data_IF_363767511654
#
_entry.id   IF_363767511654
#
_cell.length_a   1.000
_cell.length_b   1.000
_cell.length_c   1.000
_cell.angle_alpha   90.00
_cell.angle_beta   90.00
_cell.angle_gamma   90.00
#
_symmetry.space_group_name_H-M   'P 1'
#
loop_
_entity.id
_entity.type
_entity.pdbx_description
1 polymer ?
#
# COMPACT_ATOMS: atom_id res chain seq x y z
N UNK A 1 -2.31 -11.43 4.91
CA UNK A 1 -2.97 -10.48 3.87
C UNK A 1 -2.97 -10.75 2.68
N UNK A 2 -3.45 -10.52 1.66
CA UNK A 2 -4.04 -10.89 0.25
C UNK A 2 -2.95 -10.17 -0.50
N UNK A 3 -2.88 -8.88 -0.31
CA UNK A 3 -2.15 -8.09 -1.60
C UNK A 3 -1.24 -7.00 -0.80
N UNK A 4 -0.61 -7.64 0.33
CA UNK A 4 0.56 -6.65 0.90
C UNK A 4 1.63 -6.32 0.13
N UNK A 5 1.79 -7.46 -1.40
CA UNK A 5 2.90 -6.70 -2.12
C UNK A 5 2.34 -5.80 -2.69
N UNK A 6 1.01 -5.82 -3.68
CA UNK A 6 0.69 -4.32 -4.11
C UNK A 6 0.18 -3.33 -3.35
N UNK A 7 0.48 -3.43 -2.00
CA UNK A 7 0.13 -2.04 -1.40
C UNK A 7 1.82 -1.56 -1.17
N UNK A 8 2.88 -2.13 -1.60
CA UNK A 8 4.19 -1.96 -1.58
C UNK A 8 4.30 -1.20 -3.02
N UNK A 9 3.87 -2.45 -4.01
CA UNK A 9 4.12 -1.90 -5.32
C UNK A 9 3.36 -0.37 -5.72
N UNK A 10 2.57 -0.26 -5.25
CA UNK A 10 1.86 1.39 -5.38
C UNK A 10 2.00 2.54 -4.30
N UNK A 11 3.29 2.46 -3.58
CA UNK A 11 3.17 3.18 -2.53
C UNK A 11 2.95 3.33 -1.18
N UNK A 12 2.38 2.41 -0.82
CA UNK A 12 1.22 2.59 0.19
C UNK A 12 2.22 2.37 1.43
N UNK A 13 3.27 3.01 1.57
CA UNK A 13 4.16 3.04 2.62
C UNK A 13 4.71 4.39 2.76
N UNK A 14 5.10 4.74 4.13
CA UNK A 14 5.89 6.03 4.27
C UNK A 14 7.22 6.63 3.85
N UNK A 15 8.42 5.17 3.63
CA UNK A 15 9.54 5.33 3.24
C UNK A 15 9.80 4.50 1.68
N UNK A 16 8.77 4.84 1.12
CA UNK A 16 9.02 4.41 -0.33
C UNK A 16 7.92 5.04 -1.39
N UNK A 17 8.31 5.46 -2.16
CA UNK A 17 7.16 5.76 -3.26
C UNK A 17 6.59 5.32 -4.28
N UNK A 18 5.67 4.88 -5.00
CA UNK A 18 4.61 4.07 -5.88
C UNK A 18 6.20 3.61 -6.86
N UNK A 19 5.71 2.31 -7.43
CA UNK A 19 6.80 1.49 -8.50
C UNK A 19 8.42 1.35 -7.74
N UNK A 20 8.01 0.70 -6.24
CA UNK A 20 9.48 1.02 -5.50
C UNK A 20 10.47 1.49 -5.65
N UNK A 21 10.44 3.23 -6.08
CA UNK A 21 10.95 3.98 -5.52
C UNK A 21 11.69 4.13 -4.35
N UNK A 22 12.27 4.40 -3.82
CA UNK A 22 13.18 4.89 -2.23
C UNK A 22 12.60 6.35 -2.67
N UNK A 23 11.79 6.85 -1.20
CA UNK A 23 11.77 7.80 -1.36
C UNK A 23 12.65 9.22 -0.67
N UNK A 24 13.75 8.64 -0.24
CA UNK A 24 14.78 9.65 -0.18
C UNK A 24 15.89 10.22 -1.08
N UNK A 25 15.65 9.64 -2.23
CA UNK A 25 16.06 9.81 -3.34
C UNK A 25 15.36 11.29 -4.45
N UNK A 26 16.05 12.30 -4.46
CA UNK A 26 15.61 13.17 -4.75
C UNK A 26 15.15 12.86 -6.36
N UNK A 27 15.97 12.36 -7.57
CA UNK A 27 15.21 11.77 -8.91
C UNK A 27 14.55 11.29 -8.90
N UNK A 28 14.17 10.49 -8.20
CA UNK A 28 12.65 9.37 -7.66
C UNK A 28 11.64 10.13 -7.35
N UNK A 29 11.94 11.47 -6.32
CA UNK A 29 10.95 12.37 -6.07
C UNK A 29 10.56 13.15 -7.66
N UNK A 30 11.37 13.57 -8.15
CA UNK A 30 11.26 14.61 -9.48
C UNK A 30 10.24 13.23 -10.38
N UNK A 31 10.87 12.43 -10.55
CA UNK A 31 10.63 11.53 -11.47
C UNK A 31 8.97 11.49 -11.40
N UNK A 32 8.41 10.81 -10.22
CA UNK A 32 7.13 10.58 -9.65
C UNK A 32 6.02 11.96 -9.88
N UNK A 33 6.59 13.26 -9.46
CA UNK A 33 5.99 14.59 -9.55
C UNK A 33 6.43 15.47 -11.14
N UNK A 34 6.97 14.75 -11.94
CA UNK A 34 7.25 15.01 -13.32
C UNK A 34 6.05 14.59 -14.21
N UNK A 35 6.02 13.01 -13.20
CA UNK A 35 4.81 11.40 -14.49
C UNK A 35 3.05 12.45 -13.90
N UNK A 36 2.83 12.38 -12.33
CA UNK A 36 1.81 12.71 -12.08
C UNK A 36 1.44 14.35 -12.67
N UNK A 37 2.34 15.23 -13.34
CA UNK A 37 2.31 16.54 -13.10
C UNK A 37 1.93 17.39 -11.92
N UNK A 38 2.68 16.94 -10.92
CA UNK A 38 1.90 17.65 -9.40
C UNK A 38 2.95 18.63 -9.22
N UNK A 39 2.99 19.15 -7.95
CA UNK A 39 3.78 20.22 -6.99
C UNK A 39 4.94 18.74 -6.69
N UNK A 40 6.09 20.06 -6.37
CA UNK A 40 7.08 19.20 -5.59
C UNK A 40 6.73 18.21 -4.78
N UNK A 41 7.24 16.55 -4.48
CA UNK A 41 6.85 15.43 -3.71
C UNK A 41 7.73 16.06 -2.23
N UNK A 42 7.21 15.87 -1.31
CA UNK A 42 8.12 16.72 0.49
C UNK A 42 9.24 16.04 0.12
N UNK A 43 10.28 16.45 0.22
CA UNK A 43 11.70 15.83 0.55
C UNK A 43 11.35 15.07 2.48
N UNK A 44 10.27 15.56 2.77
CA UNK A 44 10.32 14.67 4.39
C UNK A 44 9.56 13.61 3.80
N UNK A 45 9.86 12.37 4.67
CA UNK A 45 9.10 10.82 4.46
C UNK A 45 8.35 11.44 5.50
N UNK A 46 7.00 10.91 4.85
CA UNK A 46 5.77 10.79 6.37
C UNK A 46 5.95 9.85 7.22
N UNK A 47 5.07 10.05 8.06
CA UNK A 47 5.20 8.76 9.75
C UNK A 47 5.12 7.69 9.50
N UNK A 48 5.43 6.25 9.63
CA UNK A 48 5.18 5.18 9.87
C UNK A 48 4.09 5.10 10.88
N UNK A 49 3.24 3.57 10.44
CA UNK A 49 2.04 3.84 11.21
C UNK A 49 2.39 4.20 12.85
N UNK A 50 3.47 3.42 13.63
CA UNK A 50 3.55 3.69 14.54
C UNK A 50 3.79 5.08 14.88
N UNK A 51 4.68 5.78 14.56
CA UNK A 51 4.90 7.14 14.52
C UNK A 51 4.16 8.04 14.50
N UNK A 52 3.04 7.51 13.25
CA UNK A 52 1.70 8.33 12.98
C UNK A 52 0.94 8.39 14.35
N UNK A 53 0.56 7.23 14.58
CA UNK A 53 -0.10 7.29 16.12
C UNK A 53 0.23 7.74 17.35
N UNK A 54 1.81 7.92 17.48
CA UNK A 54 2.56 8.40 18.81
C UNK A 54 2.40 10.09 18.28
N UNK A 55 2.14 10.32 17.32
CA UNK A 55 2.29 11.97 16.84
C UNK A 55 0.73 12.82 17.00
N UNK A 56 -0.32 11.75 16.80
CA UNK A 56 -1.56 11.68 16.76
C UNK A 56 -1.81 12.17 18.01
N UNK A 57 -1.09 11.31 19.25
CA UNK A 57 -1.34 11.56 20.35
C UNK A 57 -0.89 12.60 21.13
N UNK A 58 0.05 12.95 20.49
CA UNK A 58 0.90 14.38 21.01
C UNK A 58 -0.42 15.86 19.95
N UNK A 59 -0.65 15.65 19.36
CA UNK A 59 -1.87 16.81 18.82
C UNK A 59 -1.05 17.36 17.53
N UNK A 60 0.38 16.64 17.22
CA UNK A 60 0.29 17.01 16.05
C UNK A 60 -0.19 16.48 14.97
N UNK A 61 -1.11 15.76 14.81
CA UNK A 61 -2.29 15.32 13.44
C UNK A 61 -3.13 15.47 13.75
N UNK A 62 -3.69 16.26 12.80
CA UNK A 62 -5.54 16.72 12.82
C UNK A 62 -6.11 16.42 12.29
N UNK A 63 -5.75 15.25 11.50
CA UNK A 63 -6.27 14.44 10.43
C UNK A 63 -6.01 13.30 10.35
N UNK A 64 -6.75 12.02 10.67
CA UNK A 64 -6.30 10.58 10.30
C UNK A 64 -8.02 10.46 9.45
N UNK A 65 -6.71 9.05 8.31
CA UNK A 65 -8.09 8.97 7.68
C UNK A 65 -7.32 7.02 7.61
N UNK A 66 -7.97 6.33 8.05
CA UNK A 66 -7.80 5.42 8.51
C UNK A 66 -8.82 4.35 7.63
N UNK A 67 -8.29 3.30 6.66
CA UNK A 67 -8.50 2.75 5.38
C UNK A 67 -8.66 1.35 5.59
N UNK A 68 -9.85 0.48 5.96
CA UNK A 68 -9.63 -1.30 5.65
C UNK A 68 -8.45 -1.78 6.64
N UNK A 69 -8.69 -0.90 8.39
CA UNK A 69 -8.19 -1.51 9.04
C UNK A 69 -8.08 -1.18 9.96
N UNK A 70 -7.84 -2.09 11.16
CA UNK A 70 -8.52 -1.78 12.89
C UNK A 70 -7.32 -1.53 14.02
N UNK A 71 -6.49 -0.44 13.44
CA UNK A 71 -5.20 0.06 14.41
C UNK A 71 -5.67 -1.02 15.80
N UNK A 72 -6.82 -0.70 16.37
CA UNK A 72 -7.28 -1.22 17.93
C UNK A 72 -7.14 -2.13 18.32
N UNK A 73 -6.31 -3.01 16.85
CA UNK A 73 -6.83 -4.54 17.24
C UNK A 73 -5.20 -4.76 16.83
N UNK A 74 -4.89 -4.15 15.47
CA UNK A 74 -3.40 -4.61 15.21
C UNK A 74 -2.26 -3.91 15.55
N UNK A 75 -2.36 -3.12 16.00
CA UNK A 75 -1.36 -1.86 16.65
C UNK A 75 -0.35 -2.42 17.92
N UNK A 76 0.63 -2.26 18.39
CA UNK A 76 1.11 -2.50 18.99
C UNK A 76 0.79 -1.08 20.17
N UNK A 77 1.13 -0.95 21.50
CA UNK A 77 1.03 0.09 22.66
C UNK A 77 -0.87 0.41 22.53
N UNK A 78 -1.77 -0.05 22.33
CA UNK A 78 -3.17 0.18 22.60
C UNK A 78 -3.61 1.40 22.83
N UNK A 79 -3.27 1.93 24.00
CA UNK A 79 -3.20 3.09 24.98
C UNK A 79 -2.65 4.24 23.89
N UNK A 80 -1.58 4.26 23.52
CA UNK A 80 -1.02 5.11 22.10
C UNK A 80 -2.09 5.89 21.59
N UNK A 81 -2.56 4.56 20.47
CA UNK A 81 -3.57 4.43 19.59
C UNK A 81 -4.82 4.98 20.02
N UNK A 82 -5.41 5.03 21.48
CA UNK A 82 -6.54 4.99 21.72
C UNK A 82 -6.32 6.79 22.11
N UNK A 83 -5.44 6.94 22.77
CA UNK A 83 -5.12 8.39 23.11
C UNK A 83 -5.32 9.00 21.92
N UNK A 84 -4.59 8.76 21.01
CA UNK A 84 -4.49 9.19 19.34
C UNK A 84 -5.96 9.74 18.75
N UNK A 85 -6.32 8.40 18.68
CA UNK A 85 -7.85 8.35 18.35
C UNK A 85 -8.99 9.61 19.26
N UNK A 86 -8.87 9.70 20.42
CA UNK A 86 -9.55 10.47 21.42
C UNK A 86 -9.16 12.03 21.26
N UNK A 87 -8.21 12.41 20.82
CA UNK A 87 -8.07 13.54 20.48
C UNK A 87 -7.36 14.47 19.08
N UNK A 88 -7.24 13.24 18.37
CA UNK A 88 -7.51 13.82 16.69
C UNK A 88 -8.83 14.58 16.80
N UNK A 89 -8.49 15.94 16.03
CA UNK A 89 -10.06 16.32 15.69
C UNK A 89 -10.61 16.01 14.71
N UNK A 90 -9.68 15.03 14.14
CA UNK A 90 -10.95 14.43 12.66
C UNK A 90 -10.33 13.18 12.43
N UNK A 91 -11.29 11.96 12.78
CA UNK A 91 -11.31 10.50 12.69
C UNK A 91 -11.77 10.38 11.46
N UNK A 92 -11.53 10.38 10.16
CA UNK A 92 -12.01 9.46 9.18
C UNK A 92 -11.61 7.63 8.85
N UNK A 93 -12.79 6.56 9.27
CA UNK A 93 -12.71 5.60 9.21
C UNK A 93 -13.41 5.07 7.37
N UNK A 94 -13.00 4.32 6.62
CA UNK A 94 -13.15 3.73 5.86
C UNK A 94 -13.35 2.28 5.72
N UNK A 95 -14.59 1.43 6.16
CA UNK A 95 -14.51 0.10 6.50
C UNK A 95 -15.77 -0.49 5.88
N UNK A 96 -15.65 -1.80 5.81
CA UNK A 96 -17.09 -2.72 5.38
C UNK A 96 -17.53 -3.34 6.17
N UNK A 97 -17.18 -3.03 7.89
CA UNK A 97 -17.48 -3.61 8.68
C UNK A 97 -18.46 -2.44 9.63
N UNK A 98 -19.95 -3.06 9.68
CA UNK A 98 -20.97 -2.00 10.71
C UNK A 98 -20.46 -1.78 11.51
N UNK A 99 -19.55 -2.70 12.66
CA UNK A 99 -19.24 -2.61 13.55
C UNK A 99 -17.33 -2.74 14.26
N UNK A 100 -16.70 -1.98 14.34
CA UNK A 100 -15.20 -2.33 14.94
C UNK A 100 -14.61 -1.34 15.81
N UNK A 101 -13.53 -1.89 16.35
CA UNK A 101 -13.31 -0.59 17.66
C UNK A 101 -12.59 0.63 17.27
N UNK A 102 -12.12 0.43 16.42
CA UNK A 102 -11.82 1.68 15.45
C UNK A 102 -12.95 2.58 14.77
N UNK A 103 -14.00 2.07 14.24
CA UNK A 103 -15.28 3.00 14.42
C UNK A 103 -15.73 3.64 15.08
N UNK A 104 -15.94 2.87 16.33
CA UNK A 104 -15.81 3.97 17.68
C UNK A 104 -15.66 5.27 17.91
N UNK A 105 -14.56 5.54 17.42
CA UNK A 105 -13.96 6.94 17.75
C UNK A 105 -13.42 7.55 16.14
N UNK A 106 -14.45 7.10 15.11
CA UNK A 106 -14.75 7.88 13.53
C UNK A 106 -15.68 9.01 14.10
N UNK A 107 -15.17 10.48 13.62
CA UNK A 107 -16.18 11.11 13.64
C UNK A 107 -17.02 11.39 11.82
N UNK A 108 -16.19 10.59 11.22
CA UNK A 108 -16.69 10.89 9.61
C UNK A 108 -16.87 9.01 9.25
N UNK A 109 -17.72 8.24 8.53
CA UNK A 109 -17.79 6.78 8.83
C UNK A 109 -17.93 7.05 7.35
N UNK A 110 -17.57 6.28 6.53
CA UNK A 110 -17.28 6.56 4.99
C UNK A 110 -17.55 5.23 4.52
N UNK A 111 -18.94 3.93 4.44
CA UNK A 111 -19.39 2.94 3.87
C UNK A 111 -18.36 2.22 2.89
N UNK A 112 -17.25 1.41 2.90
CA UNK A 112 -16.46 0.98 1.46
C UNK A 112 -17.05 -0.44 1.39
N UNK A 113 -16.91 -1.05 0.09
CA UNK A 113 -17.26 -2.06 -0.52
C UNK A 113 -16.40 -3.52 0.70
N UNK A 114 -17.13 -4.16 0.53
CA UNK A 114 -16.90 -5.95 1.05
C UNK A 114 -15.74 -6.28 0.01
N UNK A 115 -14.94 -7.31 0.15
CA UNK A 115 -14.18 -8.33 -0.54
C UNK A 115 -15.06 -8.48 -1.77
N UNK A 116 -16.34 -9.25 -1.46
CA UNK A 116 -17.47 -9.40 -2.80
C UNK A 116 -18.04 -8.73 -3.55
N UNK A 117 -17.55 -7.52 -3.36
CA UNK A 117 -18.36 -6.63 -3.86
C UNK A 117 -17.13 -5.49 -4.89
N UNK A 118 -15.94 -5.86 -4.26
CA UNK A 118 -14.56 -5.08 -4.49
C UNK A 118 -13.90 -5.59 -6.27
N UNK A 119 -14.26 -4.63 -7.16
CA UNK A 119 -13.27 -4.94 -8.31
C UNK A 119 -11.90 -4.61 -8.43
N UNK A 120 -10.75 -4.99 -8.91
CA UNK A 120 -9.54 -4.59 -9.05
C UNK A 120 -8.44 -5.74 -9.11
N UNK A 121 -7.20 -5.49 -8.80
CA UNK A 121 -6.48 -6.47 -9.16
C UNK A 121 -5.80 -6.41 -7.48
N UNK A 122 -4.84 -8.12 -7.42
CA UNK A 122 -4.17 -8.06 -6.49
C UNK A 122 -2.97 -8.98 -6.55
N UNK A 123 -1.88 -8.40 -5.52
CA UNK A 123 -0.30 -8.81 -6.13
C UNK A 123 -0.20 -10.07 -4.67
N UNK A 124 0.23 -10.88 -5.21
CA UNK A 124 0.15 -12.22 -4.30
C UNK A 124 1.64 -12.04 -3.82
N UNK A 125 2.54 -12.87 -2.37
CA UNK A 125 3.53 -13.25 -2.58
C UNK A 125 4.52 -13.52 -3.41
N UNK A 126 4.42 -14.06 -4.84
CA UNK A 126 5.49 -14.37 -5.71
C UNK A 126 5.33 -13.62 -6.80
N UNK A 127 4.47 -12.20 -6.57
CA UNK A 127 4.52 -11.02 -7.57
C UNK A 127 3.26 -11.83 -8.99
N UNK A 128 2.48 -12.43 -8.77
CA UNK A 128 1.44 -12.52 -9.53
C UNK A 128 0.07 -12.02 -9.15
N UNK A 129 -0.11 -10.75 -10.02
CA UNK A 129 -1.41 -9.94 -10.22
C UNK A 129 -2.22 -11.09 -11.09
N UNK A 130 -3.31 -10.98 -10.10
CA UNK A 130 -4.56 -11.58 -10.55
C UNK A 130 -6.06 -10.54 -10.42
N UNK A 131 -6.70 -10.70 -11.60
CA UNK A 131 -7.91 -9.84 -11.54
C UNK A 131 -8.80 -10.16 -10.19
N UNK A 132 -9.71 -9.46 -9.08
CA UNK A 132 -10.23 -9.62 -8.18
C UNK A 132 -11.71 -8.92 -9.34
N UNK A 133 -12.50 -10.02 -9.66
CA UNK A 133 -13.97 -9.22 -10.23
C UNK A 133 -15.03 -9.18 -8.77
N UNK A 134 -15.64 -7.67 -8.84
CA UNK A 134 -17.00 -8.17 -8.10
C UNK A 134 -17.55 -9.05 -8.45
N UNK A 135 -18.59 -10.06 -7.87
CA UNK A 135 -19.91 -10.86 -8.02
C UNK A 135 -20.73 -11.05 -7.01
N UNK A 136 -21.00 -10.02 -5.57
CA UNK A 136 -22.23 -9.31 -5.57
C UNK A 136 -22.20 -8.01 -5.83
N UNK A 137 -23.05 -6.95 -5.73
CA UNK A 137 -23.30 -5.92 -5.91
C UNK A 137 -23.14 -5.18 -4.71
N UNK A 138 -23.09 -3.96 -4.38
CA UNK A 138 -22.62 -2.64 -3.21
C UNK A 138 -23.72 -3.01 -2.55
N UNK A 139 -23.57 -3.40 -0.73
CA UNK A 139 -24.23 -3.25 -0.05
C UNK A 139 -24.27 -1.37 0.09
N UNK A 140 -26.20 -1.07 0.16
CA UNK A 140 -26.33 0.40 0.22
C UNK A 140 -25.43 0.93 -0.43
N UNK A 141 -25.22 2.17 0.12
CA UNK A 141 -24.40 3.04 -0.33
C UNK A 141 -23.27 3.36 -0.13
N UNK A 142 -22.03 1.62 -0.34
CA UNK A 142 -21.00 1.06 0.09
C UNK A 142 -20.21 1.79 -1.87
N UNK A 143 -19.17 2.32 -1.62
CA UNK A 143 -18.20 2.84 -2.65
C UNK A 143 -17.12 2.06 -2.29
N UNK A 144 -16.36 2.17 -3.76
CA UNK A 144 -15.02 1.34 -3.99
C UNK A 144 -14.22 2.80 -3.44
N UNK A 145 -13.38 1.73 -2.32
CA UNK A 145 -12.27 2.87 -1.78
C UNK A 145 -11.50 4.00 -2.57
N UNK A 146 -10.91 3.99 -4.05
CA UNK A 146 -10.77 4.62 -5.04
C UNK A 146 -11.65 5.48 -5.18
N UNK A 147 -13.03 5.33 -5.33
CA UNK A 147 -14.12 6.56 -5.73
C UNK A 147 -14.12 7.09 -5.03
N UNK A 148 -14.20 6.97 -3.49
CA UNK A 148 -14.22 7.77 -2.15
C UNK A 148 -13.26 8.56 -2.72
N UNK A 149 -11.80 8.23 -2.36
CA UNK A 149 -10.79 8.79 -2.71
C UNK A 149 -10.89 10.26 -3.58
N UNK A 150 -11.38 9.95 -4.71
CA UNK A 150 -11.76 10.54 -6.22
C UNK A 150 -12.52 11.57 -5.65
N UNK A 151 -14.07 11.69 -5.09
CA UNK A 151 -14.90 12.00 -4.76
C UNK A 151 -14.32 13.01 -3.76
N UNK A 152 -13.36 13.25 -3.04
CA UNK A 152 -12.69 13.79 -1.87
C UNK A 152 -11.92 14.58 -2.26
N UNK A 153 -11.29 14.19 -3.37
CA UNK A 153 -10.30 14.61 -3.93
C UNK A 153 -10.94 16.19 -5.21
N UNK A 154 -11.50 15.60 -6.08
CA UNK A 154 -12.80 16.54 -6.58
C UNK A 154 -13.17 17.69 -5.71
N UNK A 155 -13.62 17.42 -4.68
CA UNK A 155 -14.18 18.65 -3.76
C UNK A 155 -13.29 19.06 -3.27
N UNK A 156 -12.09 18.80 -3.16
CA UNK A 156 -10.59 19.73 -2.74
C UNK A 156 -10.27 20.59 -4.10
N UNK A 157 -11.27 20.50 -5.37
CA UNK A 157 -10.69 21.03 -6.67
C UNK A 157 -9.48 20.30 -7.26
N UNK A 158 -9.56 19.12 -6.99
CA UNK A 158 -8.55 18.50 -8.32
C UNK A 158 -8.82 17.47 -8.82
N UNK A 159 -10.22 17.95 -9.42
CA UNK A 159 -11.38 17.40 -10.28
C UNK A 159 -10.48 16.61 -11.93
N UNK A 160 -9.54 17.12 -12.41
CA UNK A 160 -8.66 16.83 -13.65
C UNK A 160 -7.74 15.69 -12.87
N UNK A 161 -7.28 15.81 -12.12
CA UNK A 161 -6.33 14.42 -11.94
C UNK A 161 -7.27 13.33 -11.51
N UNK A 162 -8.60 13.75 -10.86
CA UNK A 162 -9.07 12.17 -9.98
C UNK A 162 -10.52 11.74 -10.88
N UNK A 163 -10.48 12.34 -12.03
CA UNK A 163 -11.50 11.82 -13.43
C UNK A 163 -11.74 10.23 -13.62
N UNK A 164 -11.33 9.45 -12.40
CA UNK A 164 -11.29 7.78 -13.47
C UNK A 164 -12.53 7.61 -13.00
N UNK A 165 -13.18 7.13 -14.36
CA UNK A 165 -14.49 6.12 -13.98
C UNK A 165 -14.78 4.71 -14.08
N UNK A 166 -13.57 4.04 -13.92
CA UNK A 166 -13.12 2.68 -14.04
C UNK A 166 -11.70 2.30 -13.35
N UNK A 167 -11.72 1.36 -12.52
CA UNK A 167 -10.16 0.59 -11.48
C UNK A 167 -9.62 0.53 -12.87
N UNK A 168 -9.57 0.43 -14.12
CA UNK A 168 -8.93 -0.69 -15.46
C UNK A 168 -7.97 1.21 -15.76
N UNK A 169 -8.41 2.17 -15.68
CA UNK A 169 -8.25 3.21 -16.10
C UNK A 169 -6.61 3.62 -14.39
N UNK A 170 -6.91 3.20 -13.28
CA UNK A 170 -5.97 3.18 -12.64
C UNK A 170 -4.65 2.16 -12.76
N UNK A 171 -5.55 1.18 -12.92
CA UNK A 171 -4.15 0.16 -13.43
C UNK A 171 -3.61 0.77 -14.20
N UNK A 172 -4.06 1.30 -15.82
CA UNK A 172 -2.78 1.22 -16.34
C UNK A 172 -2.02 2.48 -16.12
N UNK A 173 -2.62 4.00 -15.20
CA UNK A 173 -1.92 4.65 -15.05
C UNK A 173 -0.02 3.94 -14.03
N UNK A 174 -1.01 3.21 -13.24
CA UNK A 174 0.39 2.54 -12.29
C UNK A 174 1.39 1.79 -13.19
N UNK A 175 0.43 0.99 -14.19
CA UNK A 175 1.54 0.29 -15.12
C UNK A 175 2.41 1.57 -15.87
N UNK A 176 1.96 2.00 -16.44
CA UNK A 176 2.99 3.27 -17.16
C UNK A 176 3.61 4.12 -15.94
N UNK A 177 3.55 4.26 -14.68
CA UNK A 177 4.54 4.39 -13.92
C UNK A 177 5.55 3.74 -13.60
N UNK A 178 5.36 2.50 -13.60
CA UNK A 178 6.30 1.60 -13.52
C UNK A 178 7.22 1.32 -14.60
N UNK A 179 7.20 1.81 -16.15
CA UNK A 179 7.59 1.52 -17.37
C UNK A 179 8.53 3.00 -17.00
N UNK A 180 7.76 4.38 -16.41
CA UNK A 180 8.60 5.32 -16.66
C UNK A 180 10.04 5.78 -16.20
N UNK A 181 11.05 6.29 -17.50
CA UNK A 181 12.33 5.96 -16.81
C UNK A 181 12.60 4.77 -16.58
N UNK A 182 12.13 3.82 -15.83
CA UNK A 182 12.73 2.47 -15.37
C UNK A 182 13.96 2.16 -16.23
N UNK A 183 14.56 1.90 -17.85
CA UNK A 183 15.33 1.57 -18.24
C UNK A 183 15.99 0.28 -17.54
N UNK A 184 14.71 -0.45 -16.81
CA UNK A 184 15.65 -1.56 -16.29
C UNK A 184 15.79 -1.02 -14.78
N UNK A 185 16.13 0.18 -14.23
CA UNK A 185 16.83 0.48 -12.60
C UNK A 185 15.82 -0.21 -12.16
N UNK A 186 14.88 -0.52 -12.29
CA UNK A 186 13.92 -1.29 -11.25
C UNK A 186 13.14 -2.94 -11.13
N UNK A 187 12.79 -3.32 -10.67
CA UNK A 187 12.45 -4.99 -11.09
C UNK A 187 10.79 -5.01 -11.48
N UNK A 188 10.39 -4.05 -10.65
CA UNK A 188 8.85 -3.93 -11.12
C UNK A 188 8.51 -2.87 -12.12
N UNK A 189 8.11 -3.89 -13.31
CA UNK A 189 7.89 -3.21 -14.46
C UNK A 189 6.88 -4.10 -15.09
N UNK A 190 5.76 -3.15 -14.81
CA UNK A 190 3.82 -3.52 -15.98
C UNK A 190 3.83 -2.84 -16.68
N UNK A 191 4.88 -2.06 -17.20
CA UNK A 191 4.63 -1.20 -18.45
C UNK A 191 3.63 -1.87 -19.84
N UNK A 192 3.66 -2.74 -20.07
CA UNK A 192 3.22 -3.88 -20.85
C UNK A 192 1.64 -3.76 -20.49
N UNK A 193 1.03 -3.20 -19.46
CA UNK A 193 -0.23 -3.36 -19.44
C UNK A 193 -0.44 -1.62 -19.15
N UNK A 194 0.19 -0.64 -19.77
CA UNK A 194 -0.56 0.48 -19.55
C UNK A 194 -1.24 1.18 -20.60
N UNK A 195 -1.19 0.45 -21.74
CA UNK A 195 -2.13 0.64 -22.80
C UNK A 195 -3.17 -0.51 -23.18
N UNK A 196 -3.21 -1.65 -22.37
CA UNK A 196 -4.54 -2.42 -22.45
C UNK A 196 -6.01 -1.90 -22.63
N UNK A 197 -6.76 -2.45 -23.22
CA UNK A 197 -8.34 -2.19 -23.31
C UNK A 197 -8.76 -2.90 -21.91
N UNK A 198 -9.65 -1.80 -21.34
CA UNK A 198 -10.93 -2.31 -20.74
C UNK A 198 -11.37 -3.98 -20.87
N UNK A 199 -11.71 -4.32 -21.76
CA UNK A 199 -11.57 -5.90 -22.57
C UNK A 199 -10.25 -6.95 -21.60
N UNK A 200 -9.39 -6.23 -22.24
CA UNK A 200 -8.09 -6.99 -22.09
C UNK A 200 -8.03 -6.74 -20.49
N UNK A 201 -8.18 -5.68 -19.28
CA UNK A 201 -8.34 -5.79 -17.99
C UNK A 201 -9.36 -6.70 -17.32
N UNK A 202 -10.26 -6.72 -17.85
CA UNK A 202 -11.70 -7.40 -17.51
C UNK A 202 -10.72 -8.88 -18.23
N UNK A 203 -10.03 -9.64 -18.69
CA UNK A 203 -10.20 -10.66 -19.57
C UNK A 203 -8.58 -11.09 -18.74
N UNK A 204 -7.99 -10.20 -18.34
CA UNK A 204 -6.76 -10.57 -17.27
C UNK A 204 -6.37 -11.44 -16.52
N UNK A 205 -5.46 -12.69 -17.23
CA UNK A 205 -5.09 -13.54 -16.51
C UNK A 205 -4.04 -13.11 -15.63
N UNK A 206 -4.30 -14.25 -14.71
CA UNK A 206 -2.92 -14.41 -13.25
C UNK A 206 -1.57 -14.26 -13.85
N UNK A 207 -0.43 -13.53 -13.30
CA UNK A 207 0.42 -12.81 -14.35
C UNK A 207 1.72 -12.48 -13.35
N UNK A 208 2.57 -13.15 -13.45
CA UNK A 208 3.41 -12.89 -12.40
C UNK A 208 4.60 -11.57 -13.33
N UNK A 209 4.66 -10.90 -12.60
CA UNK A 209 5.83 -9.30 -12.95
C UNK A 209 6.97 -9.68 -13.01
N UNK A 210 7.59 -8.95 -13.68
CA UNK A 210 7.66 -8.14 -14.70
C UNK A 210 6.64 -8.42 -16.31
N UNK A 211 6.05 -7.72 -16.61
CA UNK A 211 5.33 -7.56 -17.93
C UNK A 211 5.96 -6.08 -18.12
N UNK A 212 6.89 -6.15 -19.42
CA UNK A 212 7.11 -5.70 -20.24
C UNK A 212 6.24 -4.90 -21.82
N UNK A 213 6.40 -3.75 -22.15
CA UNK A 213 5.92 -3.47 -23.26
C UNK A 213 7.07 -3.46 -24.19
N UNK A 214 8.00 -3.61 -24.41
CA UNK A 214 9.52 -3.87 -25.40
C UNK A 214 9.81 -5.41 -24.67
N UNK A 215 9.35 -6.45 -25.51
CA UNK A 215 10.02 -7.85 -25.02
C UNK A 215 11.47 -7.96 -25.21
N UNK A 216 12.26 -7.16 -25.63
CA UNK A 216 13.98 -7.25 -26.11
C UNK A 216 14.53 -7.44 -24.83
N UNK A 217 13.88 -6.83 -23.34
CA UNK A 217 14.46 -7.56 -22.19
C UNK A 217 14.27 -8.85 -21.83
N UNK A 218 14.11 -9.56 -22.54
CA UNK A 218 14.08 -11.26 -22.02
C UNK A 218 14.19 -12.00 -20.80
N UNK A 219 15.71 -11.21 -20.36
CA UNK A 219 16.54 -11.69 -19.16
C UNK A 219 15.67 -11.64 -17.49
N UNK A 220 14.44 -10.78 -17.81
CA UNK A 220 13.52 -10.12 -16.77
C UNK A 220 12.58 -11.78 -15.93
N UNK A 221 12.03 -12.53 -16.69
CA UNK A 221 11.11 -13.34 -15.73
C UNK A 221 11.06 -13.56 -14.23
N UNK A 222 12.65 -13.71 -14.23
CA UNK A 222 12.59 -14.28 -12.72
C UNK A 222 13.78 -13.26 -12.02
N UNK A 223 13.51 -12.95 -11.19
CA UNK A 223 14.63 -12.01 -10.00
C UNK A 223 16.03 -12.78 -10.09
N UNK A 224 17.21 -12.30 -10.31
CA UNK A 224 18.12 -12.09 -9.84
C UNK A 224 18.61 -13.97 -10.30
N UNK A 225 18.32 -14.38 -11.62
CA UNK A 225 18.57 -15.61 -12.04
C UNK A 225 20.04 -15.41 -13.15
N UNK A 226 19.89 -14.27 -13.74
CA UNK A 226 21.55 -14.01 -14.51
C UNK A 226 22.33 -13.36 -13.74
N UNK A 227 22.38 -13.30 -12.36
CA UNK A 227 23.21 -12.75 -11.67
C UNK A 227 23.38 -11.28 -10.93
N UNK A 228 22.11 -10.45 -11.48
CA UNK A 228 21.89 -8.88 -11.71
C UNK A 228 21.18 -8.91 -10.55
N UNK A 229 21.89 -7.83 -9.71
CA UNK A 229 20.99 -6.93 -8.40
C UNK A 229 20.30 -5.64 -8.54
N UNK A 230 19.43 -5.20 -8.16
CA UNK A 230 19.27 -4.26 -8.26
C UNK A 230 19.93 -3.10 -6.63
N UNK A 231 21.45 -3.18 -6.68
CA UNK A 231 22.30 -2.54 -6.19
C UNK A 231 22.99 -1.57 -7.32
N UNK A 232 23.48 -0.66 -6.45
CA UNK A 232 24.12 0.03 -7.20
C UNK A 232 25.42 -0.34 -8.02
N UNK A 233 25.93 -1.37 -7.62
CA UNK A 233 27.11 -1.71 -7.86
C UNK A 233 26.44 -3.31 -9.09
N UNK A 234 24.68 -3.26 -9.28
CA UNK A 234 24.25 -4.75 -10.25
C UNK A 234 24.68 -6.21 -9.54
N UNK A 235 25.68 -6.20 -8.18
CA UNK A 235 26.02 -7.89 -7.30
C UNK A 235 25.32 -7.03 -6.16
N UNK A 236 25.24 -8.64 -5.63
CA UNK A 236 24.69 -8.94 -4.19
C UNK A 236 25.78 -8.72 -3.16
N UNK A 237 25.13 -8.04 -2.21
CA UNK A 237 25.89 -7.09 -0.96
C UNK A 237 25.80 -8.16 -0.18
N UNK A 238 26.69 -8.40 0.45
CA UNK A 238 26.84 -9.27 1.53
C UNK A 238 27.28 -8.80 2.88
N UNK A 239 26.35 -8.63 3.84
CA UNK A 239 26.28 -8.36 5.20
C UNK A 239 26.06 -8.97 6.49
N UNK A 240 26.91 -8.87 7.19
CA UNK A 240 27.33 -10.02 8.70
C UNK A 240 26.61 -9.15 9.20
N UNK A 241 25.64 -9.54 9.78
CA UNK A 241 24.55 -8.89 11.09
C UNK A 241 25.36 -9.26 12.40
N UNK A 242 26.05 -8.70 13.32
CA UNK A 242 25.99 -8.79 14.81
C UNK A 242 25.19 -10.13 15.27
N UNK A 243 25.78 -11.35 15.96
CA UNK A 243 24.30 -11.92 16.80
C UNK A 243 24.09 -10.52 17.73
N UNK A 244 22.92 -10.17 18.10
CA UNK A 244 22.46 -9.34 18.82
C UNK A 244 23.23 -9.59 20.61
N UNK A 245 23.72 -9.04 21.51
CA UNK A 245 23.79 -9.12 22.59
C UNK A 245 22.27 -9.06 22.97
N UNK A 246 21.92 -10.61 23.49
CA UNK A 246 20.30 -11.11 23.46
C UNK A 246 20.69 -10.35 24.50
N UNK A 247 19.22 -9.14 24.61
CA UNK A 247 18.66 -8.61 25.62
C UNK A 247 17.50 -9.92 26.74
N UNK A 248 18.13 -10.82 26.81
CA UNK A 248 17.71 -11.95 27.36
C UNK A 248 17.56 -11.04 29.40
N UNK A 249 16.52 -10.70 29.12
CA UNK A 249 16.20 -9.38 30.17
C UNK A 249 16.06 -11.15 31.26
N UNK A 250 17.17 -11.07 32.60
CA UNK A 250 17.04 -12.38 33.60
C UNK A 250 15.98 -12.62 33.81
N UNK A 251 15.09 -13.53 33.78
CA UNK A 251 13.60 -13.54 34.25
C UNK A 251 13.90 -13.77 35.45
N UNK A 252 13.15 -12.96 36.34
CA UNK A 252 12.59 -13.75 37.85
C UNK A 252 11.60 -15.22 37.61
N UNK A 253 11.70 -15.40 39.42
CA UNK A 253 11.12 -16.25 38.74
C UNK A 253 9.73 -16.91 38.77
N UNK A 254 8.57 -15.33 38.83
CA UNK A 254 7.49 -15.61 38.14
C UNK A 254 7.19 -14.50 36.65
N UNK A 255 8.76 -14.30 36.11
CA UNK A 255 8.50 -13.81 34.77
C UNK A 255 8.06 -14.87 33.61
N UNK A 256 7.29 -14.27 32.62
CA UNK A 256 7.51 -15.13 31.50
C UNK A 256 7.05 -14.05 30.25
N UNK A 257 7.62 -14.80 29.21
CA UNK A 257 7.89 -14.45 27.75
C UNK A 257 6.43 -14.55 27.09
N UNK A 258 5.57 -13.60 27.00
CA UNK A 258 4.72 -13.82 25.73
C UNK A 258 5.02 -13.39 24.75
N UNK A 259 4.37 -14.56 23.56
CA UNK A 259 4.65 -14.50 22.38
C UNK A 259 2.97 -15.26 21.59
N UNK A 260 3.24 -14.07 20.65
CA UNK A 260 1.87 -13.66 20.21
C UNK A 260 1.98 -14.53 18.59
N UNK A 261 0.68 -14.99 18.31
CA UNK A 261 0.89 -15.94 16.87
C UNK A 261 -0.50 -15.61 15.74
N UNK A 262 -0.48 -16.89 15.54
CA UNK A 262 -1.27 -17.01 14.22
C UNK A 262 -2.50 -18.48 14.26
N UNK A 263 -3.74 -18.67 14.69
CA UNK A 263 -4.43 -19.88 14.09
C UNK A 263 -4.85 -20.04 12.52
N UNK A 264 -4.76 -21.48 12.33
CA UNK A 264 -4.71 -21.41 10.41
C UNK A 264 -6.34 -20.59 10.37
N UNK A 265 -7.72 -21.31 11.20
CA UNK A 265 -9.13 -20.77 11.27
C UNK A 265 -9.23 -19.38 11.56
N UNK A 266 -8.59 -18.55 11.94
CA UNK A 266 -8.69 -17.38 12.26
C UNK A 266 -7.76 -15.86 11.72
N UNK A 267 -8.40 -15.37 11.22
CA UNK A 267 -8.27 -13.90 10.40
C UNK A 267 -7.59 -12.91 11.85
N UNK A 268 -6.68 -12.02 10.75
CA UNK A 268 -6.19 -11.42 12.12
C UNK A 268 -6.91 -10.00 12.67
N UNK A 269 -8.29 -9.92 12.23
CA UNK A 269 -9.00 -9.16 12.54
C UNK A 269 -10.15 -9.46 12.25
#
# INVERSE_FOLDING_TARGET
>A
QPNAMGGREVGALATTLAAHMDYDNDSNRQLVAEFWKSNPISSKRGYTAVEMFERAAQGEIKVLWIMGTNPLVSLPNLSVVKKALEVCPLVIVSDCFENSDTLSYADVQLPARGWSEKSGTVSNSERCISRQRQFLPPLGEAKADWQIICEVAQRMSFEEAFAYQHESEIFKEHAALTGYKNEGKRFLDISGCADQSSQEYEEFSPTRWPILKEPEIKERKQAFVNGRFYTKEGKASLVTAPIPKKNLVSLGEDEFVLNTGRFRDQWHT
#
